data_IF_826669179518
#
_entry.id   IF_826669179518
#
_cell.length_a   1.000
_cell.length_b   1.000
_cell.length_c   1.000
_cell.angle_alpha   90.00
_cell.angle_beta   90.00
_cell.angle_gamma   90.00
#
_symmetry.space_group_name_H-M   'P 1'
#
loop_
_entity.id
_entity.type
_entity.pdbx_description
1 polymer ?
#
# COMPACT_ATOMS: atom_id res chain seq x y z
N UNK A 1 -11.41 19.33 -5.09
CA UNK A 1 -10.43 17.75 -5.46
C UNK A 1 -11.39 16.48 -5.53
N UNK A 2 -11.98 16.33 -6.83
CA UNK A 2 -12.76 14.81 -6.30
C UNK A 2 -11.81 13.38 -6.90
N UNK A 3 -11.56 13.21 -5.52
CA UNK A 3 -11.21 11.92 -5.31
C UNK A 3 -12.01 11.20 -5.73
N UNK A 4 -10.80 10.34 -7.08
CA UNK A 4 -11.26 9.31 -7.94
C UNK A 4 -11.39 7.98 -7.16
N UNK A 5 -12.17 7.61 -6.88
CA UNK A 5 -12.56 6.64 -5.80
C UNK A 5 -12.25 4.93 -7.01
N UNK A 6 -11.39 4.72 -6.45
CA UNK A 6 -10.55 3.16 -7.20
C UNK A 6 -11.83 2.77 -7.07
N UNK A 7 -12.40 2.25 -8.13
CA UNK A 7 -13.78 2.01 -8.21
C UNK A 7 -13.78 0.08 -9.25
N UNK A 8 -13.59 -0.63 -8.69
CA UNK A 8 -13.99 -2.21 -9.40
C UNK A 8 -14.91 -2.34 -9.66
N UNK A 9 -14.89 -2.39 -11.24
CA UNK A 9 -16.54 -2.48 -12.18
C UNK A 9 -17.19 -3.36 -12.58
N UNK A 10 -16.48 -4.50 -11.57
CA UNK A 10 -16.32 -6.21 -11.28
C UNK A 10 -17.51 -6.43 -10.26
N UNK A 11 -17.82 -5.07 -9.23
CA UNK A 11 -17.68 -5.51 -7.60
C UNK A 11 -18.85 -4.27 -7.80
N UNK A 12 -20.32 -5.11 -7.42
CA UNK A 12 -21.58 -4.89 -6.92
C UNK A 12 -21.82 -3.26 -6.20
N UNK A 13 -21.15 -2.94 -5.58
CA UNK A 13 -20.82 -1.90 -4.30
C UNK A 13 -19.30 -1.64 -3.98
N UNK A 14 -18.30 -1.89 -4.84
CA UNK A 14 -16.97 -2.04 -4.41
C UNK A 14 -16.76 -2.53 -2.97
N UNK A 15 -17.16 -3.48 -2.43
CA UNK A 15 -17.05 -3.14 -0.68
C UNK A 15 -15.72 -4.44 -0.96
N UNK A 16 -15.73 -5.33 -1.84
CA UNK A 16 -14.81 -5.97 -2.31
C UNK A 16 -13.43 -5.66 -2.19
N UNK A 17 -13.06 -4.38 -3.30
CA UNK A 17 -11.78 -3.82 -3.18
C UNK A 17 -11.76 -2.80 -2.21
N UNK A 18 -12.29 -2.52 -1.48
CA UNK A 18 -12.37 -1.67 0.04
C UNK A 18 -11.44 -2.54 0.92
N UNK A 19 -12.42 -3.61 1.35
CA UNK A 19 -11.59 -5.10 1.98
C UNK A 19 -10.37 -5.05 1.60
N UNK A 20 -10.14 -5.72 0.19
CA UNK A 20 -8.85 -5.89 -0.22
C UNK A 20 -7.45 -4.89 0.26
N UNK A 21 -7.81 -3.41 -0.32
CA UNK A 21 -7.21 -2.52 0.11
C UNK A 21 -6.79 -2.54 1.45
N UNK A 22 -8.19 -2.16 2.47
CA UNK A 22 -7.68 -2.37 4.02
C UNK A 22 -6.93 -3.25 4.48
N UNK A 23 -6.75 -5.08 4.04
CA UNK A 23 -5.94 -5.95 4.29
C UNK A 23 -4.68 -5.72 3.41
N UNK A 24 -4.73 -4.52 2.79
CA UNK A 24 -2.78 -4.69 2.24
C UNK A 24 -2.09 -3.42 3.18
N UNK A 25 -3.00 -2.87 4.20
CA UNK A 25 -2.46 -2.27 5.11
C UNK A 25 -1.84 -3.16 6.48
N UNK A 26 -2.44 -4.56 6.47
CA UNK A 26 -2.22 -5.47 7.89
C UNK A 26 -1.25 -6.57 7.43
N UNK A 27 -0.62 -6.57 8.49
CA UNK A 27 0.37 -7.99 8.33
C UNK A 27 -0.55 -9.23 8.35
N UNK A 28 0.02 -10.10 7.41
CA UNK A 28 -1.20 -11.64 6.97
C UNK A 28 -0.61 -12.29 8.49
N UNK A 29 0.62 -12.23 8.92
CA UNK A 29 0.76 -13.01 10.22
C UNK A 29 0.23 -12.72 11.21
N UNK A 30 0.20 -11.59 11.97
CA UNK A 30 -0.26 -10.87 13.32
C UNK A 30 -1.94 -9.90 13.04
N UNK A 31 -2.06 -9.69 11.85
CA UNK A 31 -3.23 -8.93 11.81
C UNK A 31 -2.49 -7.43 12.17
N UNK A 32 -1.78 -6.86 12.36
CA UNK A 32 -1.34 -5.84 13.40
C UNK A 32 -1.16 -4.53 11.60
N UNK A 33 -1.00 -3.24 12.05
CA UNK A 33 -1.43 -2.32 10.75
C UNK A 33 0.43 -1.99 10.58
N UNK A 34 0.41 -2.24 9.52
CA UNK A 34 1.93 -2.08 8.79
C UNK A 34 2.27 -0.38 8.40
N UNK A 35 3.48 -0.38 8.82
CA UNK A 35 4.26 0.56 8.99
C UNK A 35 5.17 1.25 7.62
N UNK A 36 4.15 1.95 6.47
CA UNK A 36 4.73 2.61 5.44
C UNK A 36 5.99 3.81 5.35
N UNK A 37 6.65 3.32 5.21
CA UNK A 37 8.20 4.13 5.31
C UNK A 37 7.88 4.70 3.25
N UNK A 38 8.20 5.81 3.15
CA UNK A 38 8.82 6.27 1.54
C UNK A 38 9.78 6.78 1.96
N UNK A 39 10.63 6.23 0.59
CA UNK A 39 11.93 7.63 -0.05
C UNK A 39 11.74 7.88 -0.97
N UNK A 40 12.35 9.10 -1.36
CA UNK A 40 12.39 9.66 -2.68
C UNK A 40 13.85 9.42 -2.97
N UNK A 41 14.04 9.04 -4.27
CA UNK A 41 15.45 9.28 -4.75
C UNK A 41 15.43 10.41 -6.19
N UNK A 42 15.73 11.44 -5.81
CA UNK A 42 16.15 12.44 -6.59
C UNK A 42 16.68 12.10 -7.74
N UNK A 43 17.99 11.77 -7.96
CA UNK A 43 18.88 11.07 -8.62
C UNK A 43 18.39 10.62 -10.04
N UNK A 44 17.39 9.43 -9.92
CA UNK A 44 17.08 8.83 -10.54
C UNK A 44 15.45 9.12 -10.55
N UNK A 45 14.81 10.09 -9.96
CA UNK A 45 13.47 10.65 -10.09
C UNK A 45 12.18 9.25 -9.42
N UNK A 46 12.82 8.41 -8.37
CA UNK A 46 12.09 6.99 -7.70
C UNK A 46 12.05 7.61 -6.57
N UNK A 47 10.53 7.21 -6.36
CA UNK A 47 10.09 7.30 -5.18
C UNK A 47 10.08 5.46 -4.02
N UNK A 48 10.44 5.29 -3.36
CA UNK A 48 10.53 4.20 -2.74
C UNK A 48 9.17 3.64 -1.77
N UNK A 49 8.50 2.60 -1.85
CA UNK A 49 7.35 2.62 -0.88
C UNK A 49 7.66 1.17 -0.51
N UNK A 50 7.94 1.69 1.24
CA UNK A 50 8.21 0.42 1.75
C UNK A 50 7.01 -0.03 2.86
N UNK A 51 7.00 -1.37 2.73
CA UNK A 51 5.81 -1.19 4.15
C UNK A 51 6.57 -2.46 5.47
N UNK A 52 6.53 -2.05 6.63
CA UNK A 52 6.84 -3.08 8.05
C UNK A 52 5.72 -3.49 8.44
N UNK A 53 5.93 -4.34 9.32
CA UNK A 53 4.82 -5.20 10.11
C UNK A 53 5.91 -4.69 11.48
N UNK A 54 6.04 -3.72 12.56
CA UNK A 54 7.18 -3.72 13.88
C UNK A 54 7.29 -4.79 14.24
N UNK A 55 5.59 -5.63 14.95
CA UNK A 55 5.39 -6.71 15.32
C UNK A 55 5.90 -7.81 15.43
N UNK A 56 6.26 -8.60 13.77
CA UNK A 56 6.60 -9.22 13.13
C UNK A 56 8.11 -9.33 12.91
N UNK A 57 8.84 -8.04 12.83
CA UNK A 57 9.55 -7.58 12.32
C UNK A 57 9.86 -7.81 10.87
N UNK A 58 8.99 -7.52 10.16
CA UNK A 58 8.81 -8.28 8.67
C UNK A 58 8.65 -7.24 7.59
N UNK A 59 9.43 -6.84 6.92
CA UNK A 59 9.40 -5.76 5.37
C UNK A 59 8.58 -6.93 4.35
N UNK A 60 7.21 -6.51 4.26
CA UNK A 60 5.92 -7.04 3.85
C UNK A 60 6.18 -6.46 2.50
N UNK A 61 6.20 -5.49 1.85
CA UNK A 61 6.25 -5.15 0.69
C UNK A 61 7.66 -3.76 0.02
N UNK A 62 8.17 -4.13 -0.90
CA UNK A 62 8.96 -2.64 -1.50
C UNK A 62 8.73 -2.87 -2.60
N UNK A 63 8.62 -1.33 -2.73
CA UNK A 63 7.94 -1.07 -4.23
C UNK A 63 8.55 0.49 -4.92
N UNK A 64 8.92 0.29 -6.11
CA UNK A 64 9.68 1.77 -6.59
C UNK A 64 8.73 2.37 -7.41
N UNK A 65 8.47 3.30 -7.78
CA UNK A 65 7.94 4.02 -8.57
C UNK A 65 8.59 5.64 -9.20
N UNK A 66 8.51 5.34 -10.07
CA UNK A 66 9.38 6.41 -10.92
C UNK A 66 8.06 7.58 -11.55
N UNK A 67 8.88 8.89 -10.88
CA UNK A 67 8.39 9.92 -11.25
C UNK A 67 8.31 10.43 -12.45
N UNK A 68 7.13 11.06 -12.93
CA UNK A 68 6.84 11.11 -14.45
C UNK A 68 6.72 12.79 -14.98
#
# INVERSE_FOLDING_TARGET
MKIEKWFNELSENNLDHIVFVEKQHHCALCGSELKIHVKSYLENYTVQEEAECEKCQLKTRVKDHRMH
#
